data_IF_066653294438
#
_entry.id   IF_066653294438
#
_cell.length_a   1.000
_cell.length_b   1.000
_cell.length_c   1.000
_cell.angle_alpha   90.00
_cell.angle_beta   90.00
_cell.angle_gamma   90.00
#
_symmetry.space_group_name_H-M   'P 1'
#
loop_
_entity.id
_entity.type
_entity.pdbx_description
1 polymer ?
#
# COMPACT_ATOMS: atom_id res chain seq x y z
N UNK A 1 34.00 5.98 -5.55
CA UNK A 1 34.99 5.90 -4.28
C UNK A 1 34.49 4.16 -3.89
N UNK A 2 35.56 3.74 -3.33
CA UNK A 2 35.65 2.38 -2.74
C UNK A 2 34.90 2.24 -1.68
N UNK A 3 33.58 1.82 -1.19
CA UNK A 3 33.25 1.44 0.14
C UNK A 3 33.82 0.41 0.35
N UNK A 4 34.09 0.80 2.32
CA UNK A 4 35.12 -0.28 3.51
C UNK A 4 33.86 -1.15 3.70
N UNK A 5 34.25 -2.11 2.95
CA UNK A 5 33.49 -2.96 4.09
C UNK A 5 34.03 -3.70 5.06
N UNK A 6 33.65 -3.15 6.28
CA UNK A 6 34.22 -3.44 7.25
C UNK A 6 32.70 -4.02 8.17
N UNK A 7 32.72 -5.56 8.48
CA UNK A 7 31.82 -6.16 9.01
C UNK A 7 32.22 -5.96 10.63
N UNK A 8 31.24 -4.84 10.88
CA UNK A 8 31.43 -4.27 12.26
C UNK A 8 30.55 -5.86 13.56
N UNK A 9 31.11 -5.63 14.54
CA UNK A 9 30.84 -7.15 14.90
C UNK A 9 29.25 -7.20 15.73
N UNK A 10 28.75 -8.38 15.93
CA UNK A 10 27.73 -8.84 16.00
C UNK A 10 27.07 -7.57 17.62
N UNK A 11 25.97 -7.43 17.32
CA UNK A 11 24.79 -6.56 18.43
C UNK A 11 25.10 -7.30 19.68
N UNK A 12 25.22 -7.45 21.03
CA UNK A 12 24.76 -8.27 22.36
C UNK A 12 23.60 -8.89 22.32
N UNK A 13 23.42 -10.11 22.68
CA UNK A 13 22.34 -10.98 22.85
C UNK A 13 21.61 -10.30 23.72
N UNK A 14 19.95 -10.22 23.81
CA UNK A 14 18.96 -9.65 24.15
C UNK A 14 18.34 -9.78 25.10
N UNK A 15 19.43 -10.92 26.07
CA UNK A 15 18.76 -12.12 26.77
C UNK A 15 18.31 -11.36 28.10
N UNK A 16 18.50 -10.00 28.24
CA UNK A 16 18.25 -9.55 29.54
C UNK A 16 17.52 -8.42 29.27
N UNK A 17 16.55 -8.54 28.90
CA UNK A 17 15.15 -7.45 29.03
C UNK A 17 14.69 -7.72 29.88
N UNK A 18 13.91 -6.83 31.12
CA UNK A 18 12.69 -6.77 31.67
C UNK A 18 12.01 -7.53 30.77
N UNK A 19 10.92 -8.06 31.96
CA UNK A 19 9.64 -8.25 31.01
C UNK A 19 8.72 -6.97 30.60
N UNK A 20 8.54 -7.30 29.24
CA UNK A 20 7.68 -6.12 28.66
C UNK A 20 6.27 -6.60 28.68
N UNK A 21 5.15 -5.72 29.25
CA UNK A 21 3.78 -6.13 29.62
C UNK A 21 3.61 -6.76 27.67
N UNK A 22 4.36 -6.39 26.80
CA UNK A 22 3.77 -7.35 25.23
C UNK A 22 5.02 -7.97 24.68
N UNK A 23 5.00 -8.70 23.96
CA UNK A 23 5.43 -9.81 23.18
C UNK A 23 5.89 -8.51 22.06
N UNK A 24 7.62 -8.81 21.59
CA UNK A 24 8.00 -7.85 20.61
C UNK A 24 7.12 -7.53 19.41
N UNK A 25 6.61 -8.76 18.91
CA UNK A 25 5.55 -8.75 17.75
C UNK A 25 4.46 -7.82 17.86
N UNK A 26 3.82 -7.72 19.11
CA UNK A 26 2.67 -6.91 19.66
C UNK A 26 3.20 -5.12 19.72
N UNK A 27 4.16 -5.01 20.15
CA UNK A 27 4.85 -3.87 20.09
C UNK A 27 4.81 -3.00 18.54
N UNK A 28 5.84 -3.89 17.51
CA UNK A 28 5.77 -3.86 16.41
C UNK A 28 4.33 -3.39 15.71
N UNK A 29 3.61 -4.10 16.43
CA UNK A 29 1.90 -3.88 15.56
C UNK A 29 1.54 -2.63 16.16
N UNK A 30 1.56 -2.16 17.67
CA UNK A 30 0.86 -1.22 17.98
C UNK A 30 1.78 0.25 17.29
N UNK A 31 2.90 -0.19 16.85
CA UNK A 31 3.62 1.14 16.46
C UNK A 31 3.24 1.41 15.01
N UNK A 32 2.89 0.43 14.44
CA UNK A 32 2.57 0.30 12.64
C UNK A 32 0.81 1.16 12.87
N UNK A 33 0.41 0.47 13.81
CA UNK A 33 -1.04 1.28 13.94
C UNK A 33 -0.88 2.49 14.41
N UNK A 34 -0.20 3.16 15.09
CA UNK A 34 0.24 4.69 15.93
C UNK A 34 0.66 5.39 14.34
N UNK A 35 1.71 4.90 13.82
CA UNK A 35 2.02 5.38 12.35
C UNK A 35 0.94 5.70 11.43
N UNK A 36 -0.02 4.21 11.49
CA UNK A 36 -0.62 5.13 9.99
C UNK A 36 -1.75 5.91 10.31
N UNK A 37 -2.51 5.60 12.11
CA UNK A 37 -3.16 6.87 12.39
C UNK A 37 -3.02 8.04 12.41
N UNK A 38 -1.35 8.77 12.59
CA UNK A 38 -0.47 9.44 12.69
C UNK A 38 -0.56 10.41 11.09
N UNK A 39 -0.50 9.71 10.23
CA UNK A 39 -0.81 10.20 8.79
C UNK A 39 -1.62 10.32 7.98
N UNK A 40 -2.46 9.45 8.59
CA UNK A 40 -4.09 10.08 8.45
C UNK A 40 -4.67 11.53 8.83
N UNK A 41 -4.28 11.08 10.41
CA UNK A 41 -4.85 12.47 10.93
C UNK A 41 -3.89 13.70 10.81
N UNK A 42 -2.84 13.58 10.88
CA UNK A 42 -1.94 14.64 10.56
C UNK A 42 -1.89 15.55 8.96
N UNK A 43 -2.24 14.67 7.88
CA UNK A 43 -2.76 15.19 6.86
C UNK A 43 -4.22 15.34 6.77
N UNK A 44 -4.85 15.34 7.68
CA UNK A 44 -6.35 15.55 7.07
C UNK A 44 -6.86 14.76 6.39
N UNK A 45 -6.64 13.78 6.22
CA UNK A 45 -7.46 12.88 5.41
C UNK A 45 -6.59 12.84 3.69
N UNK A 46 -5.76 13.89 3.50
CA UNK A 46 -4.96 13.95 2.35
C UNK A 46 -4.12 12.49 2.04
N UNK A 47 -3.29 12.06 2.62
CA UNK A 47 -3.15 10.79 2.34
C UNK A 47 -4.21 9.59 2.81
N UNK A 48 -3.83 8.52 1.76
CA UNK A 48 -4.49 7.21 1.98
C UNK A 48 -3.42 6.49 2.32
N UNK A 49 -3.56 5.10 3.33
CA UNK A 49 -2.86 4.21 3.10
C UNK A 49 -3.12 3.01 3.01
N UNK A 50 -2.68 1.94 2.14
CA UNK A 50 -2.91 0.65 2.29
C UNK A 50 -2.12 -0.32 3.02
N UNK A 51 -2.46 -1.11 3.40
CA UNK A 51 -2.08 -2.45 4.04
C UNK A 51 -2.08 -3.60 3.34
N UNK A 52 -0.90 -3.83 3.77
CA UNK A 52 -0.38 -5.21 2.84
C UNK A 52 -1.43 -6.75 3.35
N UNK A 53 -1.51 -7.37 2.25
CA UNK A 53 -2.04 -8.50 2.51
C UNK A 53 -1.47 -9.76 2.88
N UNK A 54 -0.20 -9.21 3.09
CA UNK A 54 1.29 -10.49 2.76
C UNK A 54 2.46 -9.58 3.13
N UNK A 55 3.39 -9.99 4.29
CA UNK A 55 4.95 -9.70 4.51
C UNK A 55 5.45 -9.94 3.10
N UNK A 56 6.11 -8.58 2.57
CA UNK A 56 7.02 -8.71 1.73
C UNK A 56 7.86 -7.58 1.50
N UNK A 57 8.28 -7.21 3.01
CA UNK A 57 8.80 -6.12 3.38
C UNK A 57 8.84 -4.68 3.46
N UNK A 58 8.00 -4.61 3.17
CA UNK A 58 6.87 -3.07 3.13
C UNK A 58 5.50 -3.24 3.60
N UNK A 59 5.27 -2.65 5.08
CA UNK A 59 4.41 -2.31 6.01
C UNK A 59 3.23 -1.83 5.01
N UNK A 60 3.16 -1.17 4.43
CA UNK A 60 2.37 -0.09 3.86
C UNK A 60 2.68 0.43 2.57
N UNK A 61 1.44 1.13 1.88
CA UNK A 61 1.76 2.47 0.93
C UNK A 61 0.86 3.60 1.35
N UNK A 62 1.49 4.49 0.65
CA UNK A 62 1.27 5.83 0.99
C UNK A 62 -0.16 6.31 -0.11
N UNK A 63 -0.52 6.45 -0.04
CA UNK A 63 -0.76 7.08 -1.64
C UNK A 63 -1.44 8.86 -1.26
N UNK A 64 -1.24 9.65 -1.96
CA UNK A 64 -1.34 11.22 -2.06
C UNK A 64 -2.70 11.57 -3.51
N UNK A 65 -3.75 11.51 -3.64
CA UNK A 65 -4.62 11.39 -4.46
C UNK A 65 -4.48 12.75 -5.34
N UNK A 66 -4.18 13.89 -4.62
CA UNK A 66 -3.94 14.88 -5.72
C UNK A 66 -2.82 14.95 -6.21
N UNK A 67 -1.81 14.41 -6.10
CA UNK A 67 -0.20 14.19 -6.56
C UNK A 67 -0.03 13.06 -7.25
N UNK A 68 -1.10 11.98 -7.35
CA UNK A 68 -1.23 10.52 -7.84
C UNK A 68 -0.03 10.24 -7.05
N UNK A 69 0.92 10.60 -6.14
CA UNK A 69 1.70 9.76 -5.82
C UNK A 69 1.45 8.95 -5.01
N UNK A 70 2.78 7.74 -5.07
CA UNK A 70 2.18 6.59 -3.90
C UNK A 70 3.59 6.22 -3.68
N UNK A 71 4.14 6.02 -1.86
CA UNK A 71 5.11 5.79 -1.58
C UNK A 71 5.15 4.46 -0.54
N UNK A 72 6.54 3.90 -1.19
CA UNK A 72 6.50 2.05 -0.13
C UNK A 72 6.95 2.96 1.23
N UNK A 73 6.24 2.48 2.19
CA UNK A 73 6.74 2.59 3.61
C UNK A 73 6.63 1.26 4.49
N UNK A 74 8.22 1.49 5.22
CA UNK A 74 8.79 0.70 6.02
C UNK A 74 8.86 1.12 7.39
N UNK A 75 7.98 0.58 8.54
CA UNK A 75 8.33 1.16 9.74
C UNK A 75 8.50 0.70 10.50
N UNK A 76 9.42 1.23 11.47
CA UNK A 76 10.55 0.73 12.16
C UNK A 76 10.15 0.94 13.73
N UNK A 77 10.16 0.81 14.76
CA UNK A 77 10.04 1.41 16.19
C UNK A 77 10.24 0.74 17.43
N UNK A 78 10.44 1.50 18.09
CA UNK A 78 10.87 1.03 19.59
C UNK A 78 9.98 2.10 20.64
N UNK A 79 9.90 0.95 21.84
CA UNK A 79 9.83 1.68 23.04
C UNK A 79 10.79 2.54 23.72
N UNK A 80 11.59 1.94 23.75
CA UNK A 80 12.75 2.60 24.44
C UNK A 80 13.99 2.89 23.68
N UNK A 81 15.00 3.53 23.61
CA UNK A 81 16.54 3.97 23.74
C UNK A 81 17.36 2.74 24.36
N UNK A 82 18.43 2.72 23.52
CA UNK A 82 19.45 2.31 23.88
C UNK A 82 20.66 3.42 24.04
N UNK A 83 20.96 3.75 25.39
CA UNK A 83 21.93 5.11 25.80
C UNK A 83 21.46 6.23 25.11
N UNK A 84 20.20 6.57 25.22
CA UNK A 84 19.88 7.91 24.01
C UNK A 84 20.04 7.59 22.56
N UNK A 85 20.10 6.56 21.98
CA UNK A 85 20.64 6.19 20.59
C UNK A 85 19.26 5.28 20.17
N UNK A 86 18.88 6.06 19.41
CA UNK A 86 17.76 5.09 18.57
C UNK A 86 18.39 4.20 17.32
N UNK A 87 17.69 2.92 17.29
CA UNK A 87 19.21 2.30 16.81
C UNK A 87 17.97 0.98 15.40
N UNK A 88 18.01 1.58 14.50
CA UNK A 88 16.99 0.55 13.49
C UNK A 88 17.88 -0.41 12.91
N UNK A 89 17.37 -1.54 12.53
CA UNK A 89 17.94 -1.97 11.57
C UNK A 89 17.02 -2.44 10.32
N UNK A 90 17.37 -2.39 8.77
CA UNK A 90 16.49 -3.17 8.24
C UNK A 90 17.45 -4.53 7.56
N UNK A 91 16.72 -5.46 7.02
CA UNK A 91 17.45 -6.48 6.65
C UNK A 91 17.55 -6.26 5.11
N UNK A 92 18.89 -6.89 4.79
CA UNK A 92 19.56 -6.78 3.32
C UNK A 92 18.49 -6.74 2.40
N UNK A 93 17.78 -7.81 2.27
CA UNK A 93 16.60 -8.31 1.58
C UNK A 93 15.27 -7.59 1.81
N UNK A 94 15.08 -6.94 2.34
CA UNK A 94 13.66 -6.13 2.96
C UNK A 94 13.88 -4.49 2.12
N UNK A 95 15.49 -4.48 1.81
CA UNK A 95 15.99 -2.66 1.52
C UNK A 95 16.22 -3.15 0.06
N UNK A 96 15.50 -3.64 -0.78
CA UNK A 96 15.76 -4.08 -2.42
C UNK A 96 15.44 -2.71 -2.97
N UNK A 97 14.06 -1.85 -2.63
CA UNK A 97 14.05 -0.58 -3.59
C UNK A 97 14.48 0.31 -2.86
N UNK A 98 15.44 1.31 -3.04
CA UNK A 98 16.17 2.46 -2.91
C UNK A 98 15.13 3.55 -2.70
N UNK A 99 13.39 3.28 -3.11
CA UNK A 99 12.62 4.75 -2.84
C UNK A 99 12.21 4.24 -1.68
N UNK A 100 12.19 3.46 -0.86
CA UNK A 100 10.75 2.60 0.15
C UNK A 100 11.41 3.92 1.44
N UNK A 101 10.60 4.46 1.79
CA UNK A 101 10.86 5.16 2.84
C UNK A 101 10.42 4.44 4.47
N UNK A 102 11.63 4.43 5.11
CA UNK A 102 11.66 4.29 6.44
C UNK A 102 11.31 4.79 7.10
N UNK A 103 10.01 4.78 7.94
CA UNK A 103 9.64 5.73 8.73
C UNK A 103 9.62 4.86 10.51
N UNK A 104 10.71 5.41 11.23
CA UNK A 104 11.25 5.33 12.43
C UNK A 104 10.47 6.01 13.45
N UNK A 105 10.06 5.24 14.60
CA UNK A 105 9.29 6.10 15.21
C UNK A 105 9.46 5.46 16.80
N UNK A 106 9.52 6.43 17.96
CA UNK A 106 9.64 5.90 19.39
C UNK A 106 8.22 5.83 19.85
N UNK A 107 7.71 5.13 20.67
CA UNK A 107 6.49 5.00 21.30
C UNK A 107 6.60 4.90 22.54
N UNK A 108 5.92 5.96 23.17
CA UNK A 108 5.27 5.61 24.76
C UNK A 108 4.04 4.54 24.67
N UNK A 109 4.48 3.47 25.23
CA UNK A 109 3.43 2.37 25.40
C UNK A 109 2.44 2.60 26.50
N UNK A 110 2.82 2.74 27.55
CA UNK A 110 1.96 3.89 28.57
C UNK A 110 0.82 4.54 28.64
N UNK A 111 0.77 5.37 27.53
CA UNK A 111 0.07 6.16 26.86
C UNK A 111 -0.72 6.16 25.40
N UNK A 112 0.26 4.96 24.68
CA UNK A 112 0.15 4.96 23.51
C UNK A 112 0.44 5.91 22.49
N UNK A 113 1.55 7.07 22.88
CA UNK A 113 1.88 7.88 22.01
C UNK A 113 3.03 8.08 21.07
N UNK A 114 3.10 8.72 20.04
CA UNK A 114 4.39 8.49 19.64
C UNK A 114 5.07 10.08 19.87
N UNK A 115 6.91 9.46 20.60
CA UNK A 115 7.50 10.61 20.92
C UNK A 115 7.84 11.48 19.40
N UNK A 116 8.26 12.91 19.77
CA UNK A 116 9.28 13.93 19.02
C UNK A 116 10.59 13.66 18.98
N UNK A 117 11.24 13.81 17.55
CA UNK A 117 10.98 13.68 16.62
C UNK A 117 11.02 12.35 16.04
N UNK A 118 10.36 12.15 14.53
CA UNK A 118 10.73 11.01 14.08
C UNK A 118 11.60 10.76 13.31
N UNK A 119 12.46 9.76 12.91
CA UNK A 119 12.52 9.23 11.98
C UNK A 119 12.72 9.23 10.50
N UNK A 120 12.90 9.95 9.74
CA UNK A 120 12.27 9.79 8.33
C UNK A 120 13.22 9.74 7.16
N UNK A 121 13.74 8.33 6.42
CA UNK A 121 14.71 8.58 5.66
C UNK A 121 14.48 7.70 3.90
N UNK A 122 14.96 7.60 3.26
CA UNK A 122 14.67 6.74 1.99
C UNK A 122 15.70 5.68 2.25
N UNK A 123 15.57 4.12 1.62
CA UNK A 123 16.10 2.76 1.73
C UNK A 123 17.73 3.43 0.75
N UNK A 124 17.71 4.67 0.46
CA UNK A 124 18.65 4.72 -0.45
C UNK A 124 19.57 5.41 0.52
N UNK A 125 19.24 6.69 1.86
CA UNK A 125 19.23 7.47 2.49
C UNK A 125 20.13 6.59 3.64
N UNK A 126 18.76 5.68 3.93
CA UNK A 126 19.47 4.33 5.13
C UNK A 126 21.30 3.78 4.49
N UNK A 127 21.04 3.47 3.31
CA UNK A 127 22.19 2.82 2.99
C UNK A 127 23.50 3.67 3.03
N UNK A 128 23.58 5.03 2.79
CA UNK A 128 24.51 6.17 2.91
C UNK A 128 24.51 6.49 4.47
N UNK A 129 24.04 6.08 5.41
CA UNK A 129 24.11 6.50 6.47
C UNK A 129 24.59 5.12 7.65
N UNK A 130 24.12 3.89 7.42
CA UNK A 130 24.04 2.88 7.91
C UNK A 130 25.50 1.88 7.87
N UNK A 131 25.99 0.90 8.55
CA UNK A 131 27.13 -0.04 8.62
C UNK A 131 25.84 -1.48 7.95
N UNK A 132 26.61 -2.18 6.95
CA UNK A 132 26.13 -3.67 7.01
C UNK A 132 26.93 -4.49 7.80
N UNK A 133 25.71 -5.20 8.93
CA UNK A 133 26.26 -5.61 9.65
C UNK A 133 25.86 -7.43 9.82
N UNK A 134 26.27 -8.54 10.63
CA UNK A 134 25.50 -9.77 10.01
C UNK A 134 24.76 -9.22 11.59
N UNK A 135 23.66 -9.90 11.47
CA UNK A 135 22.07 -9.45 12.78
C UNK A 135 21.51 -11.55 12.06
N UNK A 136 22.21 -12.19 13.53
CA UNK A 136 21.97 -13.62 13.32
C UNK A 136 22.16 -14.08 12.15
N UNK A 137 21.22 -14.96 11.09
CA UNK A 137 21.89 -15.79 10.00
C UNK A 137 21.93 -14.66 8.86
N UNK A 138 21.25 -12.96 9.10
CA UNK A 138 21.39 -12.75 7.90
C UNK A 138 21.88 -11.20 7.68
N UNK A 139 22.04 -10.74 6.78
CA UNK A 139 22.77 -8.98 6.60
C UNK A 139 21.45 -8.25 7.07
N UNK A 140 21.86 -7.56 7.18
CA UNK A 140 20.81 -5.90 8.01
C UNK A 140 22.01 -4.61 7.69
N UNK A 141 21.41 -3.49 7.66
CA UNK A 141 21.67 -2.23 7.57
C UNK A 141 20.94 -1.87 9.12
N UNK A 142 22.29 -1.41 9.54
CA UNK A 142 22.56 -0.75 11.06
C UNK A 142 22.40 0.51 10.97
N UNK A 143 21.72 1.22 11.81
CA UNK A 143 21.98 2.88 11.81
C UNK A 143 21.62 3.14 12.96
N UNK A 144 22.48 4.52 14.04
CA UNK A 144 22.27 4.41 15.44
C UNK A 144 22.56 6.43 15.00
N UNK A 145 20.87 6.54 15.67
CA UNK A 145 20.66 8.07 15.70
C UNK A 145 20.57 8.46 17.04
N UNK A 146 21.17 9.84 17.27
CA UNK A 146 21.10 10.08 18.89
C UNK A 146 19.85 10.65 18.66
N UNK A 147 18.95 10.67 20.11
CA UNK A 147 17.81 10.80 20.07
C UNK A 147 17.10 11.97 21.32
N UNK A 148 16.83 12.86 20.80
CA UNK A 148 16.62 13.79 20.03
C UNK A 148 18.70 14.50 19.38
N UNK A 149 18.48 14.50 17.75
CA UNK A 149 19.56 14.70 17.40
C UNK A 149 19.58 15.87 17.84
N UNK A 150 21.38 16.22 18.26
CA UNK A 150 22.35 17.34 18.58
C UNK A 150 21.57 18.16 17.38
N UNK A 151 22.26 19.35 17.41
CA UNK A 151 21.85 20.56 16.24
C UNK A 151 22.97 20.72 15.43
N UNK A 152 24.03 20.40 15.20
CA UNK A 152 25.25 20.21 14.53
C UNK A 152 25.75 18.63 13.86
N UNK A 153 24.43 18.04 13.74
CA UNK A 153 24.43 16.81 13.09
C UNK A 153 24.04 16.63 12.40
N UNK A 154 23.92 15.77 10.90
CA UNK A 154 23.69 15.17 9.81
C UNK A 154 22.22 14.39 10.05
N UNK A 155 21.87 14.00 11.58
CA UNK A 155 20.76 13.26 11.40
C UNK A 155 19.76 14.54 11.46
N UNK A 156 19.67 15.43 11.51
CA UNK A 156 18.50 16.73 11.33
C UNK A 156 18.02 16.62 10.51
N UNK A 157 18.83 16.05 8.97
CA UNK A 157 18.03 15.88 7.57
C UNK A 157 16.55 14.36 7.66
N UNK A 158 17.07 13.80 8.72
CA UNK A 158 15.95 12.90 8.59
C UNK A 158 15.35 12.73 9.80
N UNK A 159 15.34 13.58 11.28
CA UNK A 159 14.63 13.67 11.93
C UNK A 159 13.72 15.33 11.84
N UNK A 160 12.26 14.71 11.91
CA UNK A 160 11.27 15.62 11.19
C UNK A 160 10.63 15.44 12.61
N UNK A 161 9.92 16.80 12.83
CA UNK A 161 8.87 17.04 13.85
C UNK A 161 7.49 16.10 13.39
N UNK A 162 7.20 15.49 14.02
CA UNK A 162 5.99 14.56 14.01
C UNK A 162 4.62 15.21 13.22
N UNK A 163 4.54 16.83 13.60
CA UNK A 163 3.62 17.55 12.59
C UNK A 163 3.95 17.64 11.33
N UNK A 164 5.06 17.18 11.04
CA UNK A 164 5.73 17.21 9.44
C UNK A 164 6.14 16.33 8.60
N UNK A 165 5.79 14.76 9.31
CA UNK A 165 5.82 13.27 8.89
C UNK A 165 5.18 13.04 7.64
N UNK A 166 4.07 13.53 7.98
CA UNK A 166 2.71 13.22 6.34
C UNK A 166 3.41 13.57 5.26
N UNK A 167 3.88 15.02 5.76
CA UNK A 167 4.69 15.99 4.10
C UNK A 167 5.77 15.60 3.67
N UNK A 168 6.48 14.97 4.53
CA UNK A 168 8.28 14.03 4.70
C UNK A 168 7.46 12.75 4.15
N UNK A 169 6.84 12.07 4.49
CA UNK A 169 6.87 10.73 3.56
C UNK A 169 5.92 10.78 1.87
N UNK A 170 4.80 11.32 2.13
CA UNK A 170 4.16 11.77 0.74
C UNK A 170 4.42 13.02 0.56
N UNK A 171 4.98 13.96 -0.23
CA UNK A 171 4.79 14.96 -0.62
C UNK A 171 3.68 15.40 -1.29
N UNK A 172 3.36 16.70 -0.84
CA UNK A 172 2.06 17.37 -1.52
C UNK A 172 1.85 18.80 -1.51
N UNK A 173 0.94 19.37 -2.18
CA UNK A 173 0.78 20.27 -1.99
C UNK A 173 -0.28 20.46 -0.10
N UNK A 174 0.34 22.22 0.07
CA UNK A 174 0.12 22.15 1.43
C UNK A 174 -1.51 22.50 2.19
N UNK A 175 -2.70 22.88 1.10
CA UNK A 175 -4.03 23.08 1.57
C UNK A 175 -4.50 21.71 0.89
N UNK A 176 -3.67 20.73 0.68
CA UNK A 176 -4.54 19.56 0.25
C UNK A 176 -5.46 18.75 1.65
N UNK A 177 -6.77 19.16 0.82
CA UNK A 177 -7.64 18.40 1.93
C UNK A 177 -8.50 17.16 1.48
N UNK A 178 -8.84 15.67 2.24
CA UNK A 178 -9.59 14.97 1.70
C UNK A 178 -10.43 15.36 0.87
N UNK A 179 -11.22 14.59 -0.08
CA UNK A 179 -11.92 14.49 -0.89
C UNK A 179 -13.34 14.57 0.57
N UNK A 180 -14.56 14.28 0.26
CA UNK A 180 -15.22 14.55 1.24
C UNK A 180 -15.76 12.38 1.30
N UNK A 181 -15.79 12.23 2.24
CA UNK A 181 -15.84 10.54 2.69
C UNK A 181 -17.27 9.86 1.65
N UNK A 182 -16.95 9.33 1.48
CA UNK A 182 -18.35 8.78 0.80
C UNK A 182 -19.24 8.17 2.01
N UNK A 183 -21.12 8.41 1.96
CA UNK A 183 -21.98 7.52 3.01
C UNK A 183 -22.04 6.35 1.69
N UNK A 184 -22.23 5.40 2.54
CA UNK A 184 -22.69 4.20 1.95
C UNK A 184 -23.31 4.03 1.10
N UNK A 185 -23.85 3.96 -0.09
CA UNK A 185 -25.13 3.91 -0.69
C UNK A 185 -26.21 2.28 -0.45
N UNK A 186 -27.54 2.83 0.29
CA UNK A 186 -27.94 2.31 0.95
C UNK A 186 -29.19 1.28 -0.41
N UNK A 187 -28.50 0.08 -1.05
CA UNK A 187 -28.90 -0.63 -1.87
C UNK A 187 -28.79 -2.39 -2.04
N UNK A 188 -29.49 -2.97 -1.12
CA UNK A 188 -29.48 -4.24 -0.94
C UNK A 188 -27.75 -5.20 -1.20
N UNK A 189 -27.94 -4.91 0.15
CA UNK A 189 -26.29 -4.87 1.09
C UNK A 189 -26.31 -6.49 0.96
N UNK A 190 -26.87 -7.77 1.23
CA UNK A 190 -26.19 -9.23 1.64
C UNK A 190 -26.00 -9.94 -0.28
N UNK A 191 -26.36 -9.72 -1.07
CA UNK A 191 -26.17 -10.31 -1.84
C UNK A 191 -25.15 -9.32 -2.83
N UNK A 192 -25.04 -8.19 -2.84
CA UNK A 192 -24.06 -7.40 -3.55
C UNK A 192 -22.66 -7.65 -2.57
N UNK A 193 -22.72 -7.65 -1.37
CA UNK A 193 -21.54 -7.74 -0.67
C UNK A 193 -21.00 -8.99 -0.81
N UNK A 194 -21.65 -10.09 -0.71
CA UNK A 194 -20.99 -11.82 -0.87
C UNK A 194 -20.84 -11.80 -2.47
N UNK A 195 -21.19 -11.08 -3.43
CA UNK A 195 -20.53 -10.76 -4.92
C UNK A 195 -19.00 -10.00 -4.93
N UNK A 196 -19.71 -8.77 -4.17
CA UNK A 196 -18.06 -8.07 -4.69
C UNK A 196 -17.25 -8.60 -3.72
N UNK A 197 -17.45 -9.50 -2.40
CA UNK A 197 -16.51 -10.25 -1.68
C UNK A 197 -15.72 -11.11 -2.76
N UNK A 198 -16.49 -12.11 -3.50
CA UNK A 198 -16.28 -12.96 -4.44
C UNK A 198 -14.80 -12.41 -5.64
N UNK A 199 -15.38 -11.19 -6.14
CA UNK A 199 -14.67 -10.50 -6.88
C UNK A 199 -12.90 -10.04 -6.09
N UNK A 200 -13.26 -9.39 -5.08
CA UNK A 200 -12.10 -9.08 -4.40
C UNK A 200 -11.13 -10.30 -3.84
N UNK A 201 -11.85 -11.39 -3.83
CA UNK A 201 -10.99 -12.78 -3.39
C UNK A 201 -10.56 -13.22 -4.60
N UNK A 202 -10.99 -13.07 -5.54
CA UNK A 202 -10.66 -13.77 -7.20
C UNK A 202 -9.25 -12.74 -7.56
N UNK A 203 -8.94 -11.42 -7.07
CA UNK A 203 -8.35 -10.50 -7.53
C UNK A 203 -7.00 -10.69 -6.38
N UNK A 204 -7.28 -10.97 -5.35
CA UNK A 204 -6.48 -11.44 -4.27
C UNK A 204 -5.71 -12.70 -4.73
N UNK A 205 -6.70 -13.77 -4.96
CA UNK A 205 -6.06 -15.42 -5.42
C UNK A 205 -5.23 -15.35 -6.47
N UNK A 206 -5.40 -14.36 -7.72
CA UNK A 206 -4.68 -14.28 -9.16
C UNK A 206 -3.37 -13.84 -8.66
N UNK A 207 -3.62 -12.59 -7.74
CA UNK A 207 -2.35 -12.11 -7.25
C UNK A 207 -1.28 -12.50 -6.64
N UNK A 208 -1.36 -13.67 -5.65
CA UNK A 208 -1.32 -14.22 -5.10
C UNK A 208 -0.29 -15.31 -5.23
N UNK A 209 -0.67 -15.93 -6.22
CA UNK A 209 -0.21 -16.54 -7.68
C UNK A 209 1.50 -16.34 -7.99
N UNK A 210 1.29 -15.21 -7.92
CA UNK A 210 2.73 -14.56 -8.25
C UNK A 210 3.93 -14.03 -7.46
N UNK A 211 4.91 -14.90 -7.55
CA UNK A 211 5.70 -14.26 -6.01
C UNK A 211 6.71 -13.21 -6.13
N UNK A 212 6.36 -12.26 -7.64
CA UNK A 212 6.62 -10.83 -7.58
C UNK A 212 5.79 -10.02 -7.22
N UNK A 213 4.68 -10.24 -6.88
CA UNK A 213 3.27 -9.26 -6.71
C UNK A 213 3.10 -9.35 -5.21
N UNK A 214 3.17 -8.32 -4.46
CA UNK A 214 2.46 -7.93 -3.47
C UNK A 214 1.39 -7.39 -3.58
N UNK A 215 0.32 -7.64 -2.62
CA UNK A 215 -1.43 -6.98 -2.35
C UNK A 215 -1.31 -5.87 -1.39
N UNK A 216 -1.92 -5.27 -1.56
CA UNK A 216 -2.14 -3.63 -0.77
C UNK A 216 -3.84 -3.67 -0.38
N UNK A 217 -4.43 -3.60 0.59
CA UNK A 217 -5.76 -3.21 0.65
C UNK A 217 -6.29 -1.85 1.72
N UNK A 218 -7.15 -0.93 0.97
CA UNK A 218 -6.87 0.79 1.89
C UNK A 218 -7.49 0.24 2.95
N UNK A 219 -7.12 1.17 3.77
CA UNK A 219 -7.45 1.28 5.16
C UNK A 219 -7.16 3.46 5.50
N UNK A 220 -8.59 3.65 5.84
CA UNK A 220 -10.15 3.15 5.57
C UNK A 220 -9.78 3.09 3.57
N UNK A 221 -11.37 2.63 3.48
CA UNK A 221 -11.70 2.17 1.73
C UNK A 221 -12.43 3.19 1.89
N UNK A 222 -12.15 4.35 0.83
CA UNK A 222 -12.83 5.75 0.54
C UNK A 222 -12.72 6.23 -0.80
N UNK A 223 -12.00 5.50 -1.90
CA UNK A 223 -11.80 6.03 -3.09
C UNK A 223 -12.05 4.88 -4.35
N UNK A 224 -11.45 5.33 -4.99
CA UNK A 224 -11.70 4.31 -6.31
C UNK A 224 -10.16 2.91 -6.33
N UNK A 225 -9.94 3.17 -5.87
CA UNK A 225 -8.53 2.21 -5.45
C UNK A 225 -8.91 1.73 -4.21
N UNK A 226 -9.40 0.19 -4.20
CA UNK A 226 -10.01 -0.50 -3.00
C UNK A 226 -8.60 -1.31 -2.68
N UNK A 227 -7.72 -1.82 -3.57
CA UNK A 227 -6.67 -2.44 -3.66
C UNK A 227 -5.51 -1.67 -4.73
N UNK A 228 -4.43 -2.29 -4.30
CA UNK A 228 -2.99 -1.48 -4.82
C UNK A 228 -2.27 -3.54 -5.00
N UNK A 229 -1.56 -3.15 -6.48
CA UNK A 229 -0.79 -4.51 -6.68
C UNK A 229 0.67 -4.05 -6.84
N UNK A 230 1.77 -4.13 -5.83
CA UNK A 230 3.01 -3.51 -6.57
C UNK A 230 4.07 -4.35 -6.97
N UNK A 231 4.66 -4.26 -7.95
CA UNK A 231 5.50 -5.44 -8.45
C UNK A 231 6.95 -5.36 -7.48
N UNK A 232 7.16 -6.44 -7.27
CA UNK A 232 8.23 -6.04 -6.12
C UNK A 232 9.54 -6.10 -6.82
N UNK A 233 10.03 -6.34 -7.84
CA UNK A 233 11.67 -5.76 -8.57
C UNK A 233 11.23 -4.65 -9.52
N UNK A 234 10.25 -3.85 -9.65
CA UNK A 234 10.48 -2.93 -9.83
C UNK A 234 9.84 -1.21 -9.63
N UNK A 235 9.29 -1.87 -8.21
CA UNK A 235 8.43 -0.98 -7.65
C UNK A 235 7.09 -0.24 -8.22
N UNK A 236 6.72 -0.76 -9.35
CA UNK A 236 5.65 -0.11 -9.99
C UNK A 236 4.29 -0.43 -9.33
N UNK A 237 3.38 0.29 -8.96
CA UNK A 237 2.36 0.30 -8.19
C UNK A 237 0.76 0.19 -9.04
N UNK A 238 0.02 -0.53 -9.74
CA UNK A 238 -1.34 0.21 -10.42
C UNK A 238 -2.24 -0.21 -9.51
N UNK A 239 -3.16 0.26 -9.40
CA UNK A 239 -4.59 0.90 -8.17
C UNK A 239 -5.32 -0.52 -8.89
N UNK A 240 -6.48 -0.70 -8.04
CA UNK A 240 -6.96 -1.55 -8.73
C UNK A 240 -8.81 -1.00 -8.06
N UNK A 241 -10.18 -0.41 -8.58
CA UNK A 241 -11.28 -0.91 -8.16
C UNK A 241 -11.72 -2.79 -8.86
N UNK A 242 -12.39 -2.98 -8.08
CA UNK A 242 -13.01 -4.62 -8.02
C UNK A 242 -14.78 -4.67 -8.06
N UNK A 243 -14.79 -5.34 -9.17
CA UNK A 243 -16.54 -5.53 -9.67
C UNK A 243 -15.94 -6.97 -9.97
N UNK A 244 -17.92 -7.93 -9.44
CA UNK A 244 -17.76 -8.57 -9.63
C UNK A 244 -19.30 -8.61 -10.03
N UNK A 245 -19.59 -9.65 -11.42
CA UNK A 245 -21.08 -9.38 -11.76
C UNK A 245 -21.47 -10.48 -11.96
N UNK A 246 -22.92 -11.17 -11.68
CA UNK A 246 -23.37 -12.59 -11.73
C UNK A 246 -24.21 -12.72 -12.99
N UNK A 247 -23.55 -13.65 -13.43
CA UNK A 247 -24.63 -13.66 -15.07
C UNK A 247 -24.78 -15.27 -15.25
N UNK A 248 -25.68 -15.99 -15.42
CA UNK A 248 -26.93 -16.76 -15.74
C UNK A 248 -27.74 -17.10 -17.17
N UNK A 249 -28.08 -18.43 -16.83
CA UNK A 249 -29.08 -18.37 -18.24
C UNK A 249 -30.55 -17.64 -18.66
N UNK A 250 -30.52 -17.08 -17.58
CA UNK A 250 -32.05 -15.87 -17.49
C UNK A 250 -31.21 -14.55 -17.21
N UNK A 251 -30.16 -14.39 -16.76
CA UNK A 251 -29.45 -12.83 -16.78
C UNK A 251 -28.21 -12.94 -17.81
N UNK A 252 -28.16 -13.11 -18.85
CA UNK A 252 -26.72 -13.09 -19.69
C UNK A 252 -25.74 -11.76 -19.48
N UNK A 253 -26.23 -10.64 -19.03
CA UNK A 253 -25.38 -9.52 -18.46
C UNK A 253 -25.68 -9.26 -17.45
N UNK A 254 -24.45 -8.55 -16.83
CA UNK A 254 -24.26 -7.94 -15.94
C UNK A 254 -23.99 -6.51 -15.96
N UNK A 255 -24.53 -5.74 -14.78
CA UNK A 255 -24.07 -4.37 -14.89
C UNK A 255 -23.44 -3.76 -13.62
N UNK A 256 -22.50 -2.98 -14.08
CA UNK A 256 -21.26 -2.02 -13.36
C UNK A 256 -21.55 -0.73 -13.10
N UNK A 257 -21.88 -0.37 -11.78
CA UNK A 257 -22.49 1.13 -11.38
C UNK A 257 -21.37 1.91 -11.14
N UNK A 258 -20.96 2.94 -11.84
CA UNK A 258 -19.87 3.49 -11.60
C UNK A 258 -20.35 4.77 -10.86
N UNK A 259 -19.94 5.22 -9.74
CA UNK A 259 -20.23 6.93 -9.52
C UNK A 259 -19.02 7.27 -10.21
N UNK A 260 -19.26 9.01 -10.71
CA UNK A 260 -18.73 9.93 -11.61
C UNK A 260 -17.75 10.42 -10.53
N UNK A 261 -17.94 10.63 -9.48
CA UNK A 261 -17.05 11.37 -8.51
C UNK A 261 -16.17 10.50 -8.25
N UNK A 262 -15.96 8.92 -8.45
CA UNK A 262 -14.77 8.23 -8.29
C UNK A 262 -13.89 8.30 -9.28
N UNK A 263 -14.30 8.31 -10.78
CA UNK A 263 -13.64 8.43 -12.21
C UNK A 263 -12.33 9.00 -11.71
N UNK A 264 -10.78 8.50 -12.34
CA UNK A 264 -9.71 8.89 -12.09
C UNK A 264 -9.61 9.01 -13.69
N UNK A 265 -7.99 10.09 -13.50
CA UNK A 265 -7.49 9.86 -14.61
C UNK A 265 -6.03 9.37 -15.00
N UNK A 266 -5.95 8.66 -13.36
CA UNK A 266 -4.40 8.34 -13.11
C UNK A 266 -4.27 6.97 -13.81
N UNK A 267 -3.01 6.92 -14.69
CA UNK A 267 -2.62 5.93 -15.98
C UNK A 267 -2.72 4.74 -15.19
N UNK A 268 -2.35 4.85 -13.74
CA UNK A 268 -2.08 3.82 -12.33
C UNK A 268 -3.23 2.81 -12.57
N UNK A 269 -4.78 3.68 -12.19
CA UNK A 269 -5.93 3.37 -12.17
C UNK A 269 -6.93 1.95 -13.10
N UNK A 270 -6.76 1.03 -12.37
CA UNK A 270 -7.57 -0.04 -13.09
C UNK A 270 -9.00 -0.57 -12.82
N UNK A 271 -10.14 -0.65 -13.44
CA UNK A 271 -10.92 -1.87 -13.27
C UNK A 271 -10.97 -3.57 -13.49
N UNK A 272 -10.68 -3.95 -12.01
CA UNK A 272 -11.24 -5.46 -12.58
C UNK A 272 -12.02 -6.16 -12.32
N UNK A 273 -12.99 -6.39 -13.92
CA UNK A 273 -14.54 -7.25 -13.23
C UNK A 273 -14.22 -8.45 -13.95
N UNK A 274 -14.38 -9.23 -12.55
CA UNK A 274 -14.47 -10.67 -12.76
C UNK A 274 -16.28 -11.50 -12.80
N UNK A 275 -16.30 -12.27 -13.12
CA UNK A 275 -17.77 -12.75 -14.19
C UNK A 275 -18.19 -13.71 -12.80
N UNK A 276 -19.31 -13.67 -12.30
CA UNK A 276 -19.91 -15.04 -11.42
C UNK A 276 -20.93 -15.89 -12.04
N UNK A 277 -20.43 -17.01 -12.19
CA UNK A 277 -20.99 -18.49 -13.49
C UNK A 277 -22.16 -18.51 -12.11
N UNK A 278 -23.28 -20.19 -12.44
CA UNK A 278 -24.03 -20.51 -11.83
C UNK A 278 -23.07 -21.23 -10.30
N UNK A 279 -23.30 -20.95 -9.19
CA UNK A 279 -22.51 -21.65 -8.06
C UNK A 279 -21.69 -20.56 -7.73
N UNK A 280 -20.71 -20.64 -7.01
CA UNK A 280 -19.87 -19.68 -6.50
C UNK A 280 -18.45 -19.30 -7.43
N UNK A 281 -18.29 -20.33 -7.94
CA UNK A 281 -17.25 -20.01 -9.48
C UNK A 281 -17.16 -18.91 -10.02
N UNK A 282 -15.67 -18.05 -10.40
CA UNK A 282 -15.33 -16.73 -11.26
C UNK A 282 -15.39 -17.94 -12.49
N UNK A 283 -15.78 -17.48 -13.65
CA UNK A 283 -15.78 -17.75 -15.29
C UNK A 283 -14.92 -16.59 -15.64
N UNK A 284 -14.02 -17.38 -16.63
CA UNK A 284 -14.04 -16.33 -17.56
C UNK A 284 -15.00 -15.94 -18.69
N UNK A 285 -14.27 -14.50 -19.46
CA UNK A 285 -13.44 -13.88 -19.15
C UNK A 285 -13.29 -12.98 -17.86
N UNK A 286 -11.85 -12.99 -17.16
CA UNK A 286 -12.06 -11.34 -16.53
C UNK A 286 -11.53 -9.71 -17.28
N UNK A 287 -12.23 -9.18 -16.67
CA UNK A 287 -12.14 -7.98 -17.63
C UNK A 287 -11.00 -6.91 -16.95
N UNK A 288 -10.14 -6.32 -17.44
CA UNK A 288 -8.76 -5.61 -16.97
C UNK A 288 -8.91 -4.31 -17.55
N UNK A 289 -9.57 -3.06 -17.53
CA UNK A 289 -9.63 -1.94 -17.69
C UNK A 289 -9.21 -1.10 -17.47
N UNK A 290 -8.25 0.00 -18.34
CA UNK A 290 -7.57 1.27 -17.36
C UNK A 290 -8.66 2.29 -17.34
N UNK A 291 -8.52 2.52 -15.95
CA UNK A 291 -9.52 3.63 -15.56
C UNK A 291 -10.03 5.04 -16.46
N UNK A 292 -9.11 5.50 -17.46
CA UNK A 292 -8.90 6.61 -18.50
C UNK A 292 -10.10 6.21 -19.10
N UNK A 293 -10.56 5.16 -19.81
CA UNK A 293 -11.11 4.90 -20.69
C UNK A 293 -12.67 4.44 -20.37
N UNK A 294 -12.84 4.24 -19.00
CA UNK A 294 -14.19 3.87 -18.66
C UNK A 294 -15.32 5.06 -19.47
N UNK A 295 -15.00 6.07 -19.21
CA UNK A 295 -15.83 7.19 -19.77
C UNK A 295 -16.34 7.04 -21.27
N UNK A 296 -15.51 6.30 -21.89
CA UNK A 296 -15.68 6.16 -23.17
C UNK A 296 -16.56 4.84 -23.67
N UNK A 297 -16.43 4.27 -22.70
CA UNK A 297 -16.75 2.62 -22.47
C UNK A 297 -18.51 2.50 -21.95
N UNK A 298 -18.79 3.88 -20.80
CA UNK A 298 -19.61 3.57 -19.96
C UNK A 298 -20.79 4.43 -20.83
N UNK A 299 -22.01 4.26 -20.74
CA UNK A 299 -23.28 5.01 -20.41
C UNK A 299 -23.88 5.73 -19.37
N UNK A 300 -24.00 7.02 -19.43
CA UNK A 300 -24.33 7.66 -18.49
C UNK A 300 -26.19 7.76 -18.08
N UNK A 301 -26.19 7.40 -17.28
CA UNK A 301 -27.45 7.29 -16.39
C UNK A 301 -27.73 8.00 -15.80
N UNK A 302 -27.42 8.69 -14.59
CA UNK A 302 -28.13 10.61 -14.30
C UNK A 302 -26.10 11.37 -13.82
N UNK A 303 -26.30 12.62 -13.22
CA UNK A 303 -25.52 13.03 -13.60
C UNK A 303 -24.35 12.24 -12.55
N UNK A 304 -25.02 11.33 -11.26
CA UNK A 304 -23.96 11.21 -10.31
C UNK A 304 -23.29 9.20 -10.90
N UNK A 305 -24.22 8.87 -11.85
CA UNK A 305 -23.54 7.35 -12.46
C UNK A 305 -23.23 7.14 -13.46
N UNK A 306 -22.38 6.56 -13.73
CA UNK A 306 -22.10 5.83 -15.33
C UNK A 306 -22.69 4.23 -15.11
N UNK A 307 -22.91 3.38 -15.87
CA UNK A 307 -23.34 2.17 -16.14
C UNK A 307 -22.15 1.81 -17.30
N UNK A 308 -21.56 0.44 -16.91
CA UNK A 308 -20.95 -0.87 -18.03
C UNK A 308 -21.84 -1.80 -18.17
N UNK A 309 -22.52 -2.20 -19.22
CA UNK A 309 -22.90 -3.56 -19.56
C UNK A 309 -21.50 -4.26 -20.11
N UNK A 310 -22.06 -5.77 -18.94
CA UNK A 310 -21.31 -6.75 -19.41
C UNK A 310 -21.63 -7.86 -19.73
N UNK A 311 -21.59 -8.26 -20.98
CA UNK A 311 -22.11 -9.61 -21.41
C UNK A 311 -20.96 -10.23 -21.76
N UNK A 312 -20.33 -11.74 -21.02
CA UNK A 312 -19.55 -12.55 -21.65
C UNK A 312 -19.28 -13.11 -23.11
N UNK A 313 -20.50 -13.35 -23.18
CA UNK A 313 -20.54 -14.06 -24.79
C UNK A 313 -20.50 -12.98 -25.79
N UNK A 314 -21.03 -11.20 -25.75
CA UNK A 314 -21.03 -10.50 -26.27
C UNK A 314 -20.19 -9.06 -25.90
N UNK A 315 -18.68 -9.21 -25.52
CA UNK A 315 -17.98 -7.88 -25.05
C UNK A 315 -18.27 -6.82 -25.80
N UNK A 316 -18.30 -6.80 -27.11
CA UNK A 316 -18.18 -5.95 -27.81
C UNK A 316 -16.68 -5.02 -28.10
N UNK A 317 -17.20 -3.91 -27.57
CA UNK A 317 -15.64 -2.90 -27.27
C UNK A 317 -15.36 -3.08 -26.00
N UNK A 318 -15.79 -3.82 -25.03
CA UNK A 318 -14.43 -4.61 -24.17
C UNK A 318 -13.98 -5.78 -24.21
N UNK A 319 -13.77 -6.28 -25.74
CA UNK A 319 -13.21 -7.65 -26.35
C UNK A 319 -11.71 -7.39 -25.94
N UNK A 320 -11.38 -6.14 -26.06
CA UNK A 320 -9.72 -5.63 -25.67
C UNK A 320 -8.92 -5.80 -24.59
N UNK A 321 -9.76 -5.95 -23.57
CA UNK A 321 -10.21 -5.64 -22.04
C UNK A 321 -9.84 -7.30 -21.48
N UNK A 322 -10.27 -8.56 -22.13
CA UNK A 322 -10.98 -9.72 -21.89
C UNK A 322 -10.23 -10.81 -21.93
N UNK A 323 -9.48 -11.31 -20.79
CA UNK A 323 -8.08 -11.81 -20.32
C UNK A 323 -9.04 -13.40 -19.79
N UNK A 324 -8.81 -14.67 -20.49
CA UNK A 324 -8.53 -15.73 -19.86
C UNK A 324 -8.03 -15.99 -18.26
N UNK A 325 -8.74 -16.39 -17.28
CA UNK A 325 -8.35 -16.62 -15.93
C UNK A 325 -7.10 -17.15 -15.59
N UNK A 326 -6.77 -18.28 -16.32
CA UNK A 326 -5.20 -18.37 -16.41
C UNK A 326 -3.94 -17.32 -16.44
N UNK A 327 -4.46 -16.62 -17.56
CA UNK A 327 -3.62 -15.44 -17.50
C UNK A 327 -3.60 -13.99 -17.14
N UNK A 328 -4.42 -14.28 -16.08
CA UNK A 328 -4.85 -12.81 -15.22
C UNK A 328 -3.53 -12.38 -14.37
N UNK A 329 -2.50 -13.44 -13.83
CA UNK A 329 -1.45 -13.31 -12.74
C UNK A 329 -0.69 -12.86 -13.49
N UNK A 330 -0.44 -13.27 -15.29
CA UNK A 330 0.26 -12.52 -15.57
C UNK A 330 0.05 -11.39 -16.53
N UNK A 331 -1.23 -10.69 -16.58
CA UNK A 331 -1.45 -9.52 -16.76
C UNK A 331 -1.26 -8.53 -15.63
N UNK A 332 -1.17 -9.07 -14.69
CA UNK A 332 -1.00 -8.26 -13.20
C UNK A 332 0.19 -7.96 -12.93
N UNK A 333 0.82 -8.62 -12.93
CA UNK A 333 2.37 -8.69 -13.00
C UNK A 333 2.75 -7.50 -14.70
N UNK A 334 2.60 -7.49 -15.28
CA UNK A 334 2.69 -6.66 -16.49
C UNK A 334 2.25 -5.17 -16.12
N UNK A 335 0.89 -5.22 -15.89
CA UNK A 335 0.12 -3.47 -15.09
C UNK A 335 1.38 -3.23 -14.47
N UNK A 336 1.53 -4.22 -13.81
CA UNK A 336 2.18 -3.40 -12.08
C UNK A 336 3.68 -2.96 -12.74
N UNK A 337 4.02 -4.15 -13.16
CA UNK A 337 5.60 -3.98 -13.80
C UNK A 337 5.98 -1.90 -14.93
N UNK A 338 4.57 -2.26 -15.59
CA UNK A 338 4.36 -1.25 -16.62
C UNK A 338 4.54 0.32 -16.32
N UNK A 339 4.06 0.28 -15.08
CA UNK A 339 3.70 1.71 -13.99
C UNK A 339 4.70 2.13 -13.42
N UNK A 340 5.18 3.71 -13.76
CA UNK A 340 6.13 4.22 -13.37
C UNK A 340 6.36 4.15 -11.67
N UNK A 341 7.95 4.33 -11.22
CA UNK A 341 8.48 3.67 -10.13
C UNK A 341 7.42 4.83 -8.57
N UNK A 342 7.08 4.30 -7.84
CA UNK A 342 7.58 5.55 -6.79
C UNK A 342 8.08 6.66 -6.54
N UNK A 343 7.54 7.77 -6.47
CA UNK A 343 8.35 8.96 -6.39
C UNK A 343 8.89 9.16 -4.94
#
# INVERSE_FOLDING_TARGET
MRSRRVLAPTPPDQSGAPHLPFAPAAIGQVIEWLAWSHLVSSSRGALRVFLPTRDMGVDGIVHRPSTDAFMAVQVKGRSRLDDGVFRIHVQEEEADDPRTVVLALLVDLDNNTLHDPAVVMTVAQLREHAHLVQWGPRLAYAVSVPYPPGPRTHWRDVCVPLAEVAQRVCPGPPDDVAPAVMEPCAADQENLATTGFIGESALLHHASLSPVLNTFHAAPDRGFDEYLVRHVGTGGIAAFQVKCIEVDGSAPAGLIHLPVRTLTRSPRAWLAVFIRGPGTDVVAPCLLIPARVLPELAHRVSDDYLHITVNPRRLGRLAPYAHPLDDVTAQLEHISAAQPPTH
#
